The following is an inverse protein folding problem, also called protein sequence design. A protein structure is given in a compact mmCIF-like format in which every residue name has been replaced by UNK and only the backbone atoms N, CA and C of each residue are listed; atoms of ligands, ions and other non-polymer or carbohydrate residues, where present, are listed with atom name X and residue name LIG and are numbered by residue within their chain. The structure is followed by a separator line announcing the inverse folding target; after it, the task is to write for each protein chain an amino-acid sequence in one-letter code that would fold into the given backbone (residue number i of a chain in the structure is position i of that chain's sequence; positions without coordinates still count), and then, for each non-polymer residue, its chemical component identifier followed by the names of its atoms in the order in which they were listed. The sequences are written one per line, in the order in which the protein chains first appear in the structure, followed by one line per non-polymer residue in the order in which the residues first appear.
data_IF_136358751908
#
_entry.id   IF_136358751908
#
_cell.length_a   1.000
_cell.length_b   1.000
_cell.length_c   1.000
_cell.angle_alpha   90.00
_cell.angle_beta   90.00
_cell.angle_gamma   90.00
#
_symmetry.space_group_name_H-M   'P 1'
#
loop_
_entity.id
_entity.type
_entity.pdbx_description
1 polymer ?
#
# COMPACT_ATOMS: atom_id res chain seq x y z
N UNK A 1 -5.02 21.64 -0.93
CA UNK A 1 -4.12 20.30 -1.75
C UNK A 1 -3.08 20.09 -1.62
N UNK A 2 -2.95 18.82 -1.60
CA UNK A 2 -1.42 18.53 -0.46
C UNK A 2 -0.95 17.68 -1.98
N UNK A 3 -0.20 17.85 -2.42
CA UNK A 3 1.28 17.04 -3.36
C UNK A 3 1.12 15.24 -2.53
N UNK A 4 0.78 14.58 -3.94
CA UNK A 4 0.85 13.10 -2.92
C UNK A 4 1.52 12.45 -3.96
N UNK A 5 3.13 12.42 -3.52
CA UNK A 5 4.09 11.69 -4.68
C UNK A 5 4.01 10.11 -4.31
N UNK A 6 2.89 9.79 -5.57
CA UNK A 6 2.48 8.49 -6.37
C UNK A 6 3.07 8.81 -7.41
N UNK A 7 4.49 8.38 -7.67
CA UNK A 7 5.88 7.71 -9.25
C UNK A 7 5.03 6.91 -9.21
N UNK A 8 4.51 6.48 -10.34
CA UNK A 8 4.63 5.70 -11.47
C UNK A 8 4.83 6.12 -12.67
N UNK A 9 6.11 5.69 -13.51
CA UNK A 9 6.55 5.96 -14.68
C UNK A 9 6.99 8.02 -14.52
N UNK A 10 7.53 7.93 -13.73
CA UNK A 10 7.35 9.70 -13.39
C UNK A 10 6.24 10.65 -13.33
N UNK A 11 5.23 9.71 -13.16
CA UNK A 11 3.87 10.92 -13.17
C UNK A 11 3.71 11.37 -11.47
N UNK A 12 2.59 12.16 -11.32
CA UNK A 12 2.18 12.55 -10.12
C UNK A 12 0.72 13.21 -9.77
N UNK A 13 0.44 13.05 -8.80
CA UNK A 13 -0.80 13.26 -9.01
C UNK A 13 -1.15 14.13 -7.83
N UNK A 14 -2.24 15.15 -7.34
CA UNK A 14 -2.89 15.83 -6.97
C UNK A 14 -3.70 15.17 -5.71
N UNK A 15 -4.31 15.58 -4.72
CA UNK A 15 -5.13 15.18 -3.81
C UNK A 15 -5.11 16.35 -2.54
N UNK A 16 -6.07 15.31 -1.73
CA UNK A 16 -6.53 15.62 -0.25
C UNK A 16 -6.05 14.07 0.89
N UNK A 17 -5.53 14.77 2.24
CA UNK A 17 -5.23 13.68 2.87
C UNK A 17 -6.66 13.56 3.03
N UNK A 18 -7.20 12.11 4.16
CA UNK A 18 -8.30 11.32 4.24
C UNK A 18 -8.01 10.40 5.11
N UNK A 19 -8.94 10.11 6.06
CA UNK A 19 -8.59 9.48 7.47
C UNK A 19 -9.09 7.55 6.64
N UNK A 20 -9.05 7.05 6.94
CA UNK A 20 -9.72 5.61 6.69
C UNK A 20 -9.30 4.54 7.77
N UNK A 21 -9.71 3.10 7.97
CA UNK A 21 -10.27 2.16 8.34
C UNK A 21 -9.42 0.92 7.37
N UNK A 22 -8.61 0.38 7.76
CA UNK A 22 -7.61 -0.60 6.46
C UNK A 22 -8.05 -1.62 7.15
N UNK A 23 -8.49 -2.62 6.24
CA UNK A 23 -8.49 -4.04 6.94
C UNK A 23 -7.43 -4.88 5.99
N UNK A 24 -6.63 -5.75 6.92
CA UNK A 24 -5.69 -6.68 6.51
C UNK A 24 -5.82 -8.22 7.05
N UNK A 25 -5.78 -9.54 5.66
CA UNK A 25 -5.56 -10.86 6.59
C UNK A 25 -4.75 -11.02 7.31
N UNK A 26 -4.74 -11.57 8.30
CA UNK A 26 -3.43 -12.70 9.12
C UNK A 26 -3.67 -13.53 8.84
N UNK A 27 -2.52 -14.66 9.20
CA UNK A 27 -1.74 -15.73 9.35
C UNK A 27 -3.38 -16.50 10.31
N UNK A 28 -3.82 -16.16 10.90
CA UNK A 28 -5.37 -16.78 11.74
C UNK A 28 -6.37 -16.35 10.68
N UNK A 29 -7.75 -17.12 10.80
CA UNK A 29 -9.03 -16.73 10.24
C UNK A 29 -9.32 -15.00 10.68
N UNK A 30 -9.03 -14.38 11.45
CA UNK A 30 -9.33 -13.03 12.02
C UNK A 30 -8.31 -12.09 10.84
N UNK A 31 -9.27 -10.83 10.87
CA UNK A 31 -8.81 -9.73 9.72
C UNK A 31 -8.31 -8.49 10.99
N UNK A 32 -7.08 -8.17 10.70
CA UNK A 32 -7.17 -7.28 11.44
C UNK A 32 -7.12 -5.53 11.00
N UNK A 33 -8.04 -4.87 11.79
CA UNK A 33 -8.49 -3.75 11.47
C UNK A 33 -7.61 -2.52 11.82
N UNK A 34 -7.56 -1.64 11.01
CA UNK A 34 -6.51 -0.32 11.81
C UNK A 34 -7.28 1.02 11.28
N UNK A 35 -7.62 1.29 12.33
CA UNK A 35 -8.21 3.00 12.05
C UNK A 35 -7.48 4.16 11.64
N UNK A 36 -8.28 5.27 11.33
CA UNK A 36 -7.40 6.58 11.46
C UNK A 36 -6.33 6.54 10.43
N UNK A 37 -6.05 5.60 10.14
CA UNK A 37 -4.72 5.75 8.86
C UNK A 37 -4.84 6.67 7.35
N UNK A 38 -4.24 7.63 7.78
CA UNK A 38 -4.04 8.95 6.98
C UNK A 38 -3.59 7.95 5.80
N UNK A 39 -4.18 8.81 4.52
CA UNK A 39 -3.98 8.14 3.16
C UNK A 39 -4.43 9.41 2.41
N UNK A 40 -3.81 9.22 0.93
CA UNK A 40 -3.66 10.05 -0.18
C UNK A 40 -5.07 9.66 -0.73
N UNK A 41 -6.11 10.66 -0.72
CA UNK A 41 -7.41 10.59 -1.90
C UNK A 41 -7.03 11.57 -3.09
N UNK A 42 -6.77 10.89 -3.91
CA UNK A 42 -6.39 11.48 -5.88
C UNK A 42 -7.37 11.41 -6.29
N UNK A 43 -8.23 12.99 -6.61
CA UNK A 43 -8.71 13.34 -7.53
C UNK A 43 -8.53 13.07 -9.11
N UNK A 44 -7.07 12.76 -9.17
CA UNK A 44 -7.13 12.25 -11.00
C UNK A 44 -6.14 11.17 -10.86
N UNK A 45 -6.80 9.98 -11.41
CA UNK A 45 -5.63 9.21 -11.51
C UNK A 45 -6.06 8.22 -13.53
N UNK A 46 -6.81 9.38 -14.06
CA UNK A 46 -6.83 9.01 -14.99
C UNK A 46 -5.17 9.19 -16.00
N UNK A 47 -4.86 8.09 -16.76
CA UNK A 47 -3.53 7.85 -17.52
C UNK A 47 -3.00 8.01 -16.76
N UNK A 48 -2.70 7.11 -15.36
CA UNK A 48 -1.43 6.17 -14.66
C UNK A 48 -1.25 4.92 -15.16
N UNK A 49 -0.98 4.06 -16.05
CA UNK A 49 -0.26 3.64 -16.17
C UNK A 49 -0.01 2.29 -15.48
N UNK A 50 -1.23 1.66 -14.66
CA UNK A 50 -0.54 0.76 -13.44
C UNK A 50 -0.24 -0.59 -14.24
N UNK A 51 -0.85 -0.97 -15.53
CA UNK A 51 -0.82 -1.74 -15.25
C UNK A 51 -1.82 -2.05 -17.18
N UNK A 52 -0.97 -2.85 -18.29
CA UNK A 52 -1.16 -3.13 -19.21
C UNK A 52 -2.68 -4.06 -19.38
N UNK A 53 -3.73 -4.16 -20.14
CA UNK A 53 -4.40 -5.09 -20.40
C UNK A 53 -5.79 -5.21 -20.15
N UNK A 54 -7.08 -6.03 -19.96
CA UNK A 54 -8.62 -5.90 -20.30
C UNK A 54 -8.58 -6.06 -18.79
N UNK A 55 -9.22 -5.27 -17.87
CA UNK A 55 -9.64 -5.40 -17.01
C UNK A 55 -9.32 -4.95 -15.36
N UNK A 56 -8.24 -4.15 -15.73
CA UNK A 56 -6.85 -3.10 -14.35
C UNK A 56 -8.16 -2.50 -13.76
N UNK A 57 -8.54 -3.14 -12.59
CA UNK A 57 -9.15 -2.40 -11.70
C UNK A 57 -7.85 -2.07 -10.40
N UNK A 58 -6.59 -1.57 -10.89
CA UNK A 58 -5.89 -0.60 -9.96
C UNK A 58 -6.16 1.05 -9.45
N UNK A 59 -6.99 0.78 -8.02
CA UNK A 59 -7.66 2.49 -8.13
C UNK A 59 -6.32 3.19 -6.99
N UNK A 60 -5.01 2.58 -6.91
CA UNK A 60 -3.70 3.26 -6.31
C UNK A 60 -2.78 3.17 -6.15
N UNK A 61 -1.98 3.54 -5.19
CA UNK A 61 -0.61 2.74 -4.97
C UNK A 61 -0.63 2.88 -3.46
N UNK A 62 0.30 1.94 -3.23
CA UNK A 62 0.67 1.89 -1.76
C UNK A 62 1.84 2.48 -1.74
N UNK A 63 2.40 3.30 -0.64
CA UNK A 63 3.97 3.49 -0.37
C UNK A 63 4.17 2.61 0.49
N UNK A 64 5.50 2.48 0.19
CA UNK A 64 6.07 1.17 0.76
C UNK A 64 7.77 2.12 2.04
N UNK A 65 7.56 2.83 1.76
CA UNK A 65 8.95 4.19 1.91
C UNK A 65 9.12 4.40 3.57
N UNK A 66 10.00 5.32 3.88
CA UNK A 66 10.10 5.85 5.46
C UNK A 66 9.59 6.98 5.71
N UNK A 67 8.85 7.45 4.96
CA UNK A 67 8.21 8.68 4.99
C UNK A 67 6.90 8.90 6.03
N UNK A 68 6.67 9.81 6.66
CA UNK A 68 5.97 9.69 8.24
C UNK A 68 4.41 9.50 7.77
N UNK A 69 3.65 9.55 6.43
CA UNK A 69 2.52 9.21 6.15
C UNK A 69 2.36 7.54 4.82
N UNK A 70 3.59 7.11 5.16
CA UNK A 70 3.33 5.83 4.77
C UNK A 70 2.72 4.62 5.75
N UNK A 71 2.19 3.70 5.32
CA UNK A 71 1.25 2.51 5.77
C UNK A 71 2.35 1.85 6.93
N UNK A 72 3.84 1.58 6.21
CA UNK A 72 4.90 0.89 7.36
C UNK A 72 5.26 2.00 8.71
N UNK A 73 5.06 3.18 8.66
CA UNK A 73 5.47 4.02 9.25
C UNK A 73 4.12 4.10 10.63
N UNK A 74 3.11 4.12 9.62
CA UNK A 74 1.57 4.51 10.62
C UNK A 74 1.46 3.14 11.59
N UNK A 75 1.92 2.61 10.73
CA UNK A 75 1.97 0.82 11.91
C UNK A 75 3.02 0.45 12.59
N UNK A 76 4.06 1.10 12.73
CA UNK A 76 5.28 1.41 12.76
C UNK A 76 5.28 0.33 14.84
N UNK A 77 4.18 0.47 15.16
CA UNK A 77 3.93 -0.25 16.91
C UNK A 77 4.07 -2.08 16.64
N UNK A 78 3.84 -2.13 15.41
CA UNK A 78 3.21 -3.83 15.14
C UNK A 78 3.80 -4.05 14.30
N UNK A 79 4.31 -3.62 12.89
CA UNK A 79 4.79 -3.72 11.85
C UNK A 79 6.46 -3.60 12.38
N UNK A 80 7.08 -3.14 13.37
CA UNK A 80 8.12 -2.97 14.07
C UNK A 80 8.98 -1.75 12.06
N UNK A 81 8.38 -1.21 11.67
CA UNK A 81 9.07 -0.79 10.26
C UNK A 81 9.62 -2.16 9.08
N UNK A 82 9.19 -3.01 9.27
CA UNK A 82 9.66 -4.35 8.66
C UNK A 82 8.70 -4.65 7.78
N UNK A 83 9.21 -5.42 6.76
CA UNK A 83 8.36 -6.33 5.73
C UNK A 83 8.75 -7.08 4.90
N UNK A 84 8.63 -7.91 4.36
CA UNK A 84 8.72 -8.86 3.16
C UNK A 84 8.07 -8.70 1.92
N UNK A 85 8.78 -8.71 1.04
CA UNK A 85 8.28 -9.10 -0.35
C UNK A 85 8.74 -10.14 -1.00
N UNK A 86 7.75 -10.90 -1.58
CA UNK A 86 8.04 -12.25 -2.46
C UNK A 86 7.43 -12.10 -3.76
N UNK A 87 8.13 -11.67 -4.83
CA UNK A 87 7.48 -11.33 -6.13
C UNK A 87 7.31 -12.66 -6.35
N UNK A 88 6.27 -13.23 -7.18
CA UNK A 88 6.40 -14.79 -7.52
C UNK A 88 5.59 -14.34 -9.21
N UNK A 89 5.80 -15.73 -10.00
CA UNK A 89 5.42 -16.01 -11.16
C UNK A 89 3.63 -15.53 -11.27
N UNK A 90 3.43 -16.11 -12.54
CA UNK A 90 2.05 -15.93 -12.85
C UNK A 90 1.23 -17.46 -12.25
N UNK A 91 2.08 -17.87 -11.60
CA UNK A 91 1.18 -19.21 -11.26
C UNK A 91 0.71 -18.85 -9.45
N UNK A 92 1.24 -18.45 -8.75
CA UNK A 92 1.64 -18.19 -7.14
C UNK A 92 0.93 -16.60 -7.24
N UNK A 93 0.44 -16.80 -5.98
CA UNK A 93 0.47 -15.54 -5.49
C UNK A 93 1.42 -14.71 -5.46
N UNK A 94 1.86 -12.97 -5.20
CA UNK A 94 2.87 -12.24 -4.90
C UNK A 94 2.32 -12.43 -3.32
N UNK A 95 3.44 -12.37 -2.54
CA UNK A 95 3.02 -11.96 -1.22
C UNK A 95 3.85 -10.91 -0.52
N UNK A 96 3.13 -9.90 0.09
CA UNK A 96 3.34 -8.60 0.97
C UNK A 96 3.19 -8.99 2.12
N UNK A 97 4.35 -8.74 2.85
CA UNK A 97 4.19 -9.19 4.48
C UNK A 97 4.49 -8.17 5.82
N UNK A 98 3.94 -7.60 7.00
CA UNK A 98 4.32 -6.35 7.50
C UNK A 98 4.73 -7.02 8.73
N UNK A 99 6.02 -6.98 9.45
CA UNK A 99 6.28 -7.65 10.82
C UNK A 99 6.96 -8.47 10.44
N UNK A 100 7.39 -9.58 11.86
CA UNK A 100 8.27 -10.29 12.24
C UNK A 100 8.32 -11.43 11.44
N UNK A 101 7.34 -11.71 11.11
CA UNK A 101 7.04 -12.77 10.29
C UNK A 101 7.90 -13.00 8.63
N UNK A 102 7.90 -11.48 8.30
CA UNK A 102 9.26 -11.17 7.12
C UNK A 102 10.49 -11.67 7.35
N UNK A 103 10.76 -12.27 8.89
CA UNK A 103 12.13 -12.51 8.57
C UNK A 103 12.56 -14.05 8.43
N UNK A 104 11.68 -14.68 8.26
CA UNK A 104 12.03 -16.42 8.24
C UNK A 104 11.27 -17.17 6.97
N UNK A 105 11.62 -16.51 5.43
CA UNK A 105 11.48 -16.64 4.20
C UNK A 105 12.81 -17.20 4.00
#
# INVERSE_FOLDING_TARGET
TVSIPATVNGTSSSGMLSTETFTFPTDSIWKAKYSNLVFGCAFSNWNIPFAEGPGNVIAGVLGLNGVIHSMLVQLQERTKKRFSFCPSSLETPTLLQFGDASASM
#
